data_IF_709667199212
#
_entry.id   IF_709667199212
#
_cell.length_a   1.000
_cell.length_b   1.000
_cell.length_c   1.000
_cell.angle_alpha   90.00
_cell.angle_beta   90.00
_cell.angle_gamma   90.00
#
_symmetry.space_group_name_H-M   'P 1'
#
loop_
_entity.id
_entity.type
_entity.pdbx_description
1 polymer ?
#
# COMPACT_ATOMS: atom_id res chain seq x y z
N UNK A 1 14.10 -3.35 6.45
CA UNK A 1 13.63 -3.32 5.44
C UNK A 1 11.85 -2.79 5.86
N UNK A 2 11.01 -2.63 4.91
CA UNK A 2 9.84 -1.74 4.94
C UNK A 2 9.08 -3.20 5.80
N UNK A 3 9.29 -4.50 5.43
CA UNK A 3 8.70 -5.66 5.73
C UNK A 3 9.53 -5.75 7.22
N UNK A 4 10.59 -5.49 7.80
CA UNK A 4 10.79 -5.81 9.21
C UNK A 4 10.12 -4.65 10.01
N UNK A 5 10.11 -3.58 9.79
CA UNK A 5 9.24 -2.40 10.83
C UNK A 5 7.42 -2.81 10.70
N UNK A 6 6.79 -3.55 9.65
CA UNK A 6 5.51 -3.93 9.54
C UNK A 6 5.10 -5.07 10.40
N UNK A 7 6.21 -6.10 10.06
CA UNK A 7 5.84 -7.78 10.75
C UNK A 7 5.68 -7.37 12.24
N UNK A 8 6.20 -6.60 13.06
CA UNK A 8 5.59 -6.65 14.41
C UNK A 8 4.47 -6.04 14.61
N UNK A 9 4.01 -5.13 13.78
CA UNK A 9 2.43 -4.16 13.91
C UNK A 9 1.56 -5.47 13.75
N UNK A 10 1.68 -6.39 13.26
CA UNK A 10 0.55 -7.63 13.30
C UNK A 10 0.91 -9.33 13.34
N UNK A 11 0.18 -10.19 14.14
CA UNK A 11 0.45 -11.46 13.86
C UNK A 11 0.29 -11.78 12.92
N UNK A 12 -1.25 -11.36 12.65
CA UNK A 12 -1.97 -12.38 11.01
C UNK A 12 -1.27 -11.92 9.64
N UNK A 13 -0.14 -11.07 9.41
CA UNK A 13 0.50 -10.83 8.43
C UNK A 13 1.01 -12.81 7.56
N UNK A 14 0.07 -12.65 6.77
CA UNK A 14 0.17 -14.28 6.20
C UNK A 14 1.31 -14.31 4.85
N UNK A 15 0.66 -12.98 3.87
CA UNK A 15 0.84 -12.67 2.55
C UNK A 15 1.17 -11.46 2.12
N UNK A 16 2.06 -11.14 1.44
CA UNK A 16 2.54 -9.75 0.55
C UNK A 16 2.58 -10.54 -1.14
N UNK A 17 2.11 -9.23 -1.50
CA UNK A 17 2.03 -9.27 -3.13
C UNK A 17 3.03 -8.27 -3.22
N UNK A 18 3.97 -8.46 -4.07
CA UNK A 18 5.50 -7.59 -4.86
C UNK A 18 5.26 -7.42 -6.13
N UNK A 19 5.81 -6.47 -6.59
CA UNK A 19 5.98 -6.30 -8.06
C UNK A 19 6.87 -6.93 -8.54
N UNK A 20 6.82 -7.33 -10.15
CA UNK A 20 7.75 -8.01 -10.82
C UNK A 20 9.13 -7.38 -10.67
N UNK A 21 9.45 -6.14 -10.67
CA UNK A 21 10.59 -4.56 -10.05
C UNK A 21 10.91 -5.07 -8.43
N UNK A 22 10.70 -5.54 -8.05
CA UNK A 22 10.93 -5.93 -6.99
C UNK A 22 12.43 -7.02 -6.97
N UNK A 23 13.47 -6.52 -6.12
CA UNK A 23 14.83 -7.77 -5.58
C UNK A 23 14.54 -8.82 -5.21
N UNK A 24 14.81 -10.13 -6.08
CA UNK A 24 14.51 -11.17 -5.69
C UNK A 24 14.96 -11.56 -4.19
N UNK A 25 16.07 -10.88 -3.29
CA UNK A 25 16.24 -10.89 -2.54
C UNK A 25 15.59 -10.58 -1.72
N UNK A 26 14.63 -9.21 -1.44
CA UNK A 26 13.68 -9.10 -0.80
C UNK A 26 12.10 -10.51 -0.61
N UNK A 27 11.85 -11.24 -1.77
CA UNK A 27 11.29 -12.11 -1.66
C UNK A 27 11.74 -13.22 -0.78
N UNK A 28 13.00 -13.39 -0.58
CA UNK A 28 13.81 -14.77 -0.24
C UNK A 28 13.56 -14.19 1.46
N UNK A 29 13.86 -13.12 2.05
CA UNK A 29 13.73 -12.49 3.36
C UNK A 29 12.51 -12.28 4.07
N UNK A 30 11.02 -12.21 2.90
CA UNK A 30 9.94 -12.49 3.22
C UNK A 30 9.49 -14.00 3.59
N UNK A 31 10.41 -14.53 2.91
CA UNK A 31 9.95 -16.45 2.67
C UNK A 31 10.63 -17.08 3.83
N UNK A 32 11.84 -16.43 4.00
CA UNK A 32 12.77 -17.06 4.97
C UNK A 32 12.10 -16.83 6.49
N UNK A 33 10.63 -15.90 6.96
CA UNK A 33 10.00 -15.74 7.76
C UNK A 33 8.79 -16.16 7.71
N UNK A 34 8.29 -17.14 7.05
CA UNK A 34 7.20 -17.93 7.12
C UNK A 34 5.85 -17.21 6.47
N UNK A 35 6.01 -15.95 5.31
CA UNK A 35 5.12 -15.30 5.05
C UNK A 35 4.96 -15.70 3.74
N UNK A 36 3.91 -15.62 2.97
CA UNK A 36 4.05 -16.16 1.80
C UNK A 36 4.16 -14.49 0.35
N UNK A 37 4.79 -15.22 -0.56
CA UNK A 37 5.27 -13.86 -1.56
C UNK A 37 4.47 -14.16 -2.75
N UNK A 38 3.29 -13.44 -3.43
CA UNK A 38 3.16 -13.22 -4.48
C UNK A 38 3.48 -11.90 -5.83
N UNK A 39 4.74 -12.91 -6.75
CA UNK A 39 5.11 -11.41 -7.34
C UNK A 39 3.79 -11.28 -8.35
N UNK A 40 3.69 -10.22 -8.71
CA UNK A 40 2.61 -9.95 -9.23
C UNK A 40 3.59 -9.08 -10.79
N UNK A 41 2.81 -9.80 -11.94
CA UNK A 41 3.76 -9.44 -13.03
C UNK A 41 2.58 -8.53 -14.38
N UNK A 42 3.35 -7.13 -14.09
CA UNK A 42 2.57 -6.45 -15.27
C UNK A 42 2.83 -6.81 -16.92
N UNK A 43 3.67 -7.65 -17.33
CA UNK A 43 3.51 -7.43 -18.60
C UNK A 43 2.58 -8.87 -18.97
N UNK A 44 1.58 -8.69 -20.04
CA UNK A 44 1.34 -9.38 -20.42
C UNK A 44 1.23 -9.60 -21.81
N UNK A 45 1.71 -10.94 -22.57
CA UNK A 45 2.01 -10.59 -24.34
C UNK A 45 0.58 -10.27 -24.71
N UNK A 46 -0.69 -10.32 -24.38
CA UNK A 46 -1.88 -10.44 -24.76
C UNK A 46 -2.67 -9.04 -24.46
N UNK A 47 -2.03 -7.31 -24.23
CA UNK A 47 -2.91 -6.50 -23.86
C UNK A 47 -2.73 -5.84 -23.00
N UNK A 48 -3.53 -5.26 -22.46
CA UNK A 48 -3.83 -4.83 -21.08
C UNK A 48 -4.23 -5.77 -20.45
N UNK A 49 -4.21 -6.39 -19.09
CA UNK A 49 -4.68 -7.12 -17.99
C UNK A 49 -4.45 -6.29 -16.79
N UNK A 50 -6.21 -6.86 -16.02
CA UNK A 50 -6.05 -6.05 -14.66
C UNK A 50 -5.38 -6.70 -13.77
N UNK A 51 -4.37 -6.07 -12.79
CA UNK A 51 -3.61 -7.09 -12.34
C UNK A 51 -4.75 -7.21 -10.74
N UNK A 52 -4.45 -8.46 -10.04
CA UNK A 52 -4.94 -9.02 -9.10
C UNK A 52 -4.74 -7.75 -8.05
N UNK A 53 -5.00 -6.86 -7.02
CA UNK A 53 -4.83 -6.11 -6.05
C UNK A 53 -3.41 -5.43 -6.22
N UNK A 54 -3.07 -5.06 -7.57
CA UNK A 54 -2.15 -3.90 -8.03
C UNK A 54 -2.50 -2.94 -7.60
N UNK A 55 -3.84 -2.61 -8.37
CA UNK A 55 -4.62 -0.86 -8.05
C UNK A 55 -4.86 -0.67 -6.02
N UNK A 56 -4.71 -1.32 -5.49
CA UNK A 56 -5.28 -1.45 -4.03
C UNK A 56 -4.61 -0.04 -3.49
N UNK A 57 -3.67 0.27 -4.17
CA UNK A 57 -2.36 1.30 -3.28
C UNK A 57 -2.63 2.28 -4.19
N UNK A 58 -2.44 2.29 -5.23
CA UNK A 58 -2.94 3.21 -6.26
C UNK A 58 -4.29 4.11 -5.55
N UNK A 59 -5.34 3.25 -5.60
CA UNK A 59 -6.88 3.20 -5.08
C UNK A 59 -6.91 3.77 -3.73
N UNK A 60 -6.10 3.78 -2.83
CA UNK A 60 -6.23 4.12 -1.69
C UNK A 60 -5.47 5.48 -1.76
N UNK A 61 -4.30 5.70 -2.67
CA UNK A 61 -3.54 7.27 -2.67
C UNK A 61 -4.78 7.61 -3.70
N UNK A 62 -5.75 7.36 -4.84
CA UNK A 62 -6.50 8.22 -5.18
C UNK A 62 -7.66 8.64 -4.53
N UNK A 63 -7.93 8.03 -3.24
CA UNK A 63 -9.06 8.49 -2.17
C UNK A 63 -8.34 9.61 -1.12
N UNK A 64 -6.88 9.54 -0.99
CA UNK A 64 -6.50 10.72 -0.42
C UNK A 64 -5.83 11.92 -1.27
N UNK A 65 -5.83 11.67 -2.36
CA UNK A 65 -5.28 12.75 -3.36
C UNK A 65 -7.05 13.49 -2.97
N UNK A 66 -8.10 13.47 -3.13
CA UNK A 66 -9.55 13.81 -3.05
C UNK A 66 -9.58 14.96 -1.75
N UNK A 67 -8.43 15.11 -0.97
CA UNK A 67 -8.39 16.20 -0.06
C UNK A 67 -7.42 17.19 -0.42
N UNK A 68 -7.43 17.91 -1.00
CA UNK A 68 -7.14 19.26 -1.07
C UNK A 68 -5.24 19.56 -0.45
N UNK A 69 -5.51 19.49 0.26
CA UNK A 69 -3.99 19.51 1.36
C UNK A 69 -3.21 18.45 0.94
N UNK A 70 -3.36 17.18 0.76
CA UNK A 70 -2.76 16.00 0.29
C UNK A 70 -1.94 16.50 -1.42
N UNK A 71 -3.19 16.98 -2.05
CA UNK A 71 -2.88 17.20 -3.38
C UNK A 71 -2.16 18.54 -3.90
N UNK A 72 -2.40 19.69 -3.06
CA UNK A 72 -2.26 21.44 -3.80
C UNK A 72 -1.20 22.07 -2.40
N UNK A 73 -1.45 21.64 -1.41
CA UNK A 73 -0.48 22.30 -0.36
C UNK A 73 0.34 21.57 0.31
N UNK A 74 1.32 21.40 -0.02
CA UNK A 74 2.93 20.69 0.14
C UNK A 74 3.11 21.45 1.39
N UNK A 75 2.99 20.84 2.49
CA UNK A 75 3.63 21.09 3.84
C UNK A 75 5.30 21.17 3.76
N UNK A 76 5.85 21.77 4.66
CA UNK A 76 7.33 21.67 4.64
C UNK A 76 7.90 20.75 5.01
N UNK A 77 7.46 20.11 6.83
CA UNK A 77 7.50 19.21 7.83
C UNK A 77 6.71 18.17 7.17
N UNK A 78 7.30 17.12 6.96
CA UNK A 78 6.93 16.07 6.94
C UNK A 78 6.26 15.39 8.00
N UNK A 79 6.02 15.57 8.94
CA UNK A 79 5.49 15.50 10.43
C UNK A 79 4.14 15.83 10.13
N UNK A 80 3.93 17.41 9.76
CA UNK A 80 2.37 17.56 9.57
C UNK A 80 1.98 16.83 8.27
N UNK A 81 3.03 16.91 7.03
CA UNK A 81 2.29 16.01 6.25
C UNK A 81 1.76 14.34 6.41
N UNK A 82 2.05 13.68 7.09
CA UNK A 82 2.13 12.38 7.77
C UNK A 82 0.81 12.71 8.56
N UNK A 83 0.76 13.70 9.16
CA UNK A 83 -0.68 14.51 9.98
C UNK A 83 -1.96 14.05 9.35
N UNK A 84 -1.94 14.49 8.19
CA UNK A 84 -3.05 14.95 6.96
C UNK A 84 -2.95 13.60 6.13
N UNK A 85 -2.15 12.93 6.37
CA UNK A 85 -2.55 11.19 5.72
C UNK A 85 -3.30 10.79 6.26
N UNK A 86 -2.85 10.99 7.70
CA UNK A 86 -3.47 9.82 9.09
C UNK A 86 -5.06 10.43 8.88
N UNK A 87 -5.34 11.71 9.12
CA UNK A 87 -6.74 12.54 9.04
C UNK A 87 -7.42 11.93 7.72
N UNK A 88 -6.61 11.81 6.52
CA UNK A 88 -7.72 11.39 5.34
C UNK A 88 -8.08 10.59 5.18
N UNK A 89 -6.85 9.59 5.72
CA UNK A 89 -7.15 8.18 6.04
C UNK A 89 -8.81 7.63 6.82
N UNK A 90 -8.95 8.47 8.06
CA UNK A 90 -9.19 8.28 8.81
C UNK A 90 -11.01 8.87 8.76
N UNK A 91 -11.02 9.92 7.96
CA UNK A 91 -12.41 10.55 7.30
C UNK A 91 -13.09 9.34 6.56
N UNK A 92 -12.46 8.43 5.58
CA UNK A 92 -12.53 8.11 4.75
C UNK A 92 -13.05 6.66 5.33
N UNK A 93 -12.05 6.04 6.62
CA UNK A 93 -12.99 4.44 6.85
C UNK A 93 -14.02 5.19 8.05
N UNK A 94 -14.15 6.29 8.69
CA UNK A 94 -15.19 6.34 9.03
C UNK A 94 -16.17 6.39 8.22
N UNK A 95 -16.64 7.08 6.82
CA UNK A 95 -17.52 7.04 6.12
C UNK A 95 -17.62 5.99 5.68
N UNK A 96 -17.03 4.81 5.90
CA UNK A 96 -17.26 3.12 5.13
C UNK A 96 -17.53 2.78 6.29
N UNK A 97 -17.17 2.51 7.71
CA UNK A 97 -17.81 1.79 9.08
C UNK A 97 -19.22 2.79 8.91
N UNK A 98 -20.27 3.77 8.17
CA UNK A 98 -21.68 4.04 8.65
C UNK A 98 -22.30 4.05 7.32
N UNK A 99 -21.51 3.51 6.27
CA UNK A 99 -22.11 2.96 5.09
C UNK A 99 -22.51 1.34 4.98
N UNK A 100 -22.44 1.12 6.06
CA UNK A 100 -22.47 -0.50 6.14
C UNK A 100 -23.86 -1.28 6.78
#
# INVERSE_FOLDING_TARGET
MVFDLARPKTDRLGRIWVDAGFKKAFAAHVRARRVAVEVVNKIHPAGFHVLPRGSVVERTWSWLMNSRRLQVDYERDPTVTEGFVWAAHSRLLLRRLTES
#
